data_IF_490178231700
#
_entry.id   IF_490178231700
#
_cell.length_a   1.000
_cell.length_b   1.000
_cell.length_c   1.000
_cell.angle_alpha   90.00
_cell.angle_beta   90.00
_cell.angle_gamma   90.00
#
_symmetry.space_group_name_H-M   'P 1'
#
loop_
_entity.id
_entity.type
_entity.pdbx_description
1 polymer ?
#
# COMPACT_ATOMS: atom_id res chain seq x y z
N UNK A 1 -30.94 25.39 58.19
CA UNK A 1 -30.90 23.95 57.30
C UNK A 1 -30.21 24.55 55.93
N UNK A 2 -28.99 24.22 56.20
CA UNK A 2 -27.55 24.36 55.12
C UNK A 2 -27.88 23.38 53.73
N UNK A 3 -27.75 24.21 52.99
CA UNK A 3 -27.67 23.00 51.57
C UNK A 3 -26.35 23.15 51.09
N UNK A 4 -25.74 21.80 51.09
CA UNK A 4 -24.43 21.57 50.80
C UNK A 4 -24.29 21.40 49.25
N UNK A 5 -23.67 22.00 48.75
CA UNK A 5 -23.55 21.59 47.17
C UNK A 5 -22.85 20.56 46.72
N UNK A 6 -23.36 20.16 45.61
CA UNK A 6 -22.76 19.42 45.25
C UNK A 6 -22.12 20.01 43.88
N UNK A 7 -20.49 19.44 44.18
CA UNK A 7 -19.84 19.74 42.22
C UNK A 7 -19.70 18.48 41.99
N UNK A 8 -20.38 18.56 40.58
CA UNK A 8 -20.03 18.20 40.00
C UNK A 8 -18.96 18.17 39.30
N UNK A 9 -18.09 17.12 38.82
CA UNK A 9 -16.96 16.66 38.35
C UNK A 9 -17.23 16.64 37.11
N UNK A 10 -16.76 17.60 35.89
CA UNK A 10 -16.68 16.90 34.89
C UNK A 10 -15.83 16.30 34.48
N UNK A 11 -16.00 15.12 33.72
CA UNK A 11 -14.76 14.07 32.98
C UNK A 11 -14.78 14.93 31.90
N UNK A 12 -13.82 15.38 31.56
CA UNK A 12 -13.26 15.65 30.23
C UNK A 12 -12.54 14.56 29.37
N UNK A 13 -13.34 14.06 28.29
CA UNK A 13 -12.90 12.57 27.90
C UNK A 13 -12.10 13.31 26.48
N UNK A 14 -10.79 13.30 27.10
CA UNK A 14 -9.61 13.66 26.03
C UNK A 14 -9.57 12.64 24.67
N UNK A 15 -10.77 13.45 23.97
CA UNK A 15 -11.00 12.68 22.52
C UNK A 15 -8.98 12.95 21.90
N UNK A 16 -8.29 12.02 22.19
CA UNK A 16 -7.05 11.13 21.30
C UNK A 16 -7.38 11.17 19.77
N UNK A 17 -6.88 12.11 18.73
CA UNK A 17 -6.86 12.30 17.72
C UNK A 17 -6.69 11.00 17.09
N UNK A 18 -6.76 10.33 16.07
CA UNK A 18 -6.87 9.04 15.22
C UNK A 18 -4.92 9.00 14.83
N UNK A 19 -3.86 8.06 14.90
CA UNK A 19 -2.86 8.62 14.41
C UNK A 19 -3.07 8.61 13.05
N UNK A 20 -2.21 9.56 12.29
CA UNK A 20 -1.81 10.21 11.07
C UNK A 20 -0.59 9.48 10.53
N UNK A 21 -0.39 9.19 9.62
CA UNK A 21 0.86 8.97 8.72
C UNK A 21 0.88 9.96 7.72
N UNK A 22 2.24 10.71 7.62
CA UNK A 22 2.03 12.15 6.68
C UNK A 22 3.76 11.30 5.99
N UNK A 23 3.44 12.01 4.63
CA UNK A 23 4.66 12.16 3.91
C UNK A 23 5.25 13.29 4.05
N UNK A 24 5.91 14.07 3.97
CA UNK A 24 7.25 15.06 3.79
C UNK A 24 8.13 14.87 2.48
N UNK A 25 7.90 15.24 1.49
CA UNK A 25 8.60 16.17 0.79
C UNK A 25 10.22 16.68 0.42
N UNK A 26 10.91 16.48 0.34
CA UNK A 26 12.13 17.06 0.33
C UNK A 26 12.26 18.39 0.05
N UNK A 27 12.83 19.74 0.98
CA UNK A 27 13.15 20.54 0.52
C UNK A 27 14.10 21.41 0.54
N UNK A 28 14.46 22.44 0.49
CA UNK A 28 15.44 23.57 0.17
C UNK A 28 16.85 23.12 1.37
N UNK A 29 16.15 22.90 2.31
CA UNK A 29 16.64 22.72 3.63
C UNK A 29 16.64 21.17 4.34
N UNK A 30 15.98 20.31 3.66
CA UNK A 30 16.15 19.11 4.12
C UNK A 30 15.78 18.09 2.95
N UNK A 31 17.29 17.31 2.18
CA UNK A 31 16.87 16.98 0.55
C UNK A 31 16.33 15.64 1.02
N UNK A 32 15.80 15.32 2.32
CA UNK A 32 15.29 13.41 2.11
C UNK A 32 13.64 13.47 2.13
N UNK A 33 13.05 12.73 1.45
CA UNK A 33 11.68 11.74 2.01
C UNK A 33 11.55 11.74 3.21
N UNK A 34 10.40 11.57 3.33
CA UNK A 34 10.05 11.22 4.77
C UNK A 34 8.67 10.95 5.20
N UNK A 35 9.07 9.68 6.42
CA UNK A 35 7.29 9.21 6.80
C UNK A 35 7.16 9.46 8.04
N UNK A 36 5.64 10.16 8.80
CA UNK A 36 6.03 10.41 10.06
C UNK A 36 4.63 9.69 10.80
N UNK A 37 4.49 8.95 11.57
CA UNK A 37 3.46 9.08 12.54
C UNK A 37 2.77 10.13 13.30
N UNK A 38 1.56 10.92 13.19
CA UNK A 38 1.50 12.44 14.09
C UNK A 38 0.22 11.80 14.73
N UNK A 39 0.40 11.91 16.12
CA UNK A 39 -0.69 12.33 17.17
C UNK A 39 -1.21 13.38 17.65
N UNK A 40 -2.37 14.16 17.83
CA UNK A 40 -2.62 15.25 18.52
C UNK A 40 -1.64 16.58 18.07
N UNK A 41 -1.09 16.08 16.37
CA UNK A 41 0.00 17.39 16.09
C UNK A 41 1.03 17.10 16.55
N UNK A 42 1.89 16.19 17.29
CA UNK A 42 2.97 15.86 17.48
C UNK A 42 3.97 14.19 16.80
N UNK A 43 5.10 15.00 16.25
CA UNK A 43 5.21 13.39 15.66
C UNK A 43 6.04 12.79 16.43
N UNK A 44 5.71 11.19 16.48
CA UNK A 44 5.82 10.09 17.64
C UNK A 44 7.12 9.61 16.96
N UNK A 45 7.01 9.43 15.73
CA UNK A 45 8.39 8.88 15.07
C UNK A 45 8.19 9.64 13.70
N UNK A 46 9.53 9.53 13.13
CA UNK A 46 9.61 9.38 11.43
C UNK A 46 10.87 8.69 10.90
N UNK A 47 10.75 8.28 9.82
CA UNK A 47 11.24 7.04 9.07
C UNK A 47 11.62 8.19 7.88
N UNK A 48 12.93 8.10 7.68
CA UNK A 48 14.02 8.99 6.80
C UNK A 48 14.60 8.01 5.42
N UNK A 49 14.02 8.26 4.29
CA UNK A 49 14.44 7.43 3.05
C UNK A 49 15.54 8.03 2.64
N UNK A 50 16.22 6.84 2.36
CA UNK A 50 17.40 7.12 1.52
C UNK A 50 17.33 8.73 0.58
N UNK A 51 18.29 9.33 -0.04
CA UNK A 51 18.18 10.57 -0.38
C UNK A 51 17.98 10.10 -2.23
N UNK A 52 17.97 8.93 -2.88
CA UNK A 52 17.82 8.11 -4.14
C UNK A 52 16.27 7.83 -4.14
N UNK A 53 15.60 7.38 -2.87
CA UNK A 53 14.78 6.83 -2.87
C UNK A 53 12.88 8.36 -2.77
N UNK A 54 12.02 7.99 -3.19
CA UNK A 54 10.73 8.49 -3.11
C UNK A 54 9.98 7.46 -2.64
N UNK A 55 8.93 8.57 -2.07
CA UNK A 55 7.63 7.68 -1.26
C UNK A 55 6.57 7.61 -2.63
N UNK A 56 5.93 6.33 -3.17
CA UNK A 56 5.03 6.40 -3.88
C UNK A 56 3.47 6.25 -3.44
N UNK A 57 3.55 5.17 -2.43
CA UNK A 57 2.46 4.91 -1.67
C UNK A 57 2.47 4.87 -0.09
N UNK A 58 1.66 4.85 0.22
CA UNK A 58 1.49 4.33 2.01
C UNK A 58 0.47 3.88 2.52
N UNK A 59 0.26 2.74 3.00
CA UNK A 59 -1.27 1.87 3.51
C UNK A 59 -1.33 1.03 4.35
N UNK A 60 -1.97 0.90 5.52
CA UNK A 60 -1.69 0.40 7.13
C UNK A 60 -2.67 -0.95 6.33
N UNK A 61 -1.82 -2.15 6.66
CA UNK A 61 -2.52 -3.79 7.16
C UNK A 61 -1.34 -3.98 7.73
N UNK A 62 -1.88 -5.44 7.95
CA UNK A 62 -1.63 -6.60 9.37
C UNK A 62 -0.76 -6.13 10.31
N UNK A 63 -1.29 -5.27 10.85
CA UNK A 63 -0.49 -4.58 12.30
C UNK A 63 0.66 -3.16 11.66
N UNK A 64 1.43 -3.43 10.50
CA UNK A 64 2.33 -2.55 9.94
C UNK A 64 2.08 -1.20 8.55
N UNK A 65 2.62 -0.49 8.35
CA UNK A 65 2.62 0.34 7.40
C UNK A 65 3.58 0.19 6.36
N UNK A 66 2.81 -0.03 5.33
CA UNK A 66 3.30 -0.46 3.81
C UNK A 66 3.82 0.23 2.97
N UNK A 67 4.94 0.67 2.46
CA UNK A 67 5.12 1.97 2.22
C UNK A 67 6.04 1.57 0.84
N UNK A 68 5.16 1.66 -0.15
CA UNK A 68 6.26 1.54 -1.74
C UNK A 68 6.87 3.09 -1.77
N UNK A 69 8.26 2.61 -1.84
CA UNK A 69 9.05 3.27 -2.10
C UNK A 69 9.90 3.07 -3.73
N UNK A 70 10.28 4.36 -4.21
CA UNK A 70 11.02 3.85 -6.08
C UNK A 70 12.14 4.80 -5.99
N UNK A 71 13.06 4.83 -6.32
CA UNK A 71 14.61 5.73 -7.59
C UNK A 71 13.14 7.19 -7.62
N UNK A 72 13.85 8.19 -7.42
CA UNK A 72 13.74 9.53 -7.30
C UNK A 72 13.11 10.03 -9.16
N UNK A 73 14.34 9.07 -9.96
CA UNK A 73 14.27 9.25 -11.38
C UNK A 73 13.28 8.46 -11.96
N UNK A 74 12.38 7.75 -11.17
CA UNK A 74 11.72 6.57 -12.00
C UNK A 74 10.53 7.38 -12.17
N UNK A 75 9.46 6.74 -13.47
CA UNK A 75 8.65 7.63 -13.78
C UNK A 75 7.20 6.38 -13.67
N UNK A 76 7.67 5.49 -12.48
CA UNK A 76 6.66 4.87 -12.32
C UNK A 76 6.92 3.55 -13.25
N UNK A 77 6.61 2.06 -12.40
CA UNK A 77 7.02 0.64 -12.73
C UNK A 77 7.67 -0.21 -13.46
N UNK A 78 8.80 -0.09 -12.47
CA UNK A 78 10.34 -0.91 -12.61
C UNK A 78 10.02 -1.78 -11.23
N UNK A 79 11.12 -3.43 -11.46
CA UNK A 79 11.43 -3.67 -10.63
C UNK A 79 12.23 -3.71 -9.52
N UNK A 80 12.20 -1.96 -9.64
CA UNK A 80 13.43 -1.47 -8.94
C UNK A 80 13.16 -0.47 -7.69
N UNK A 81 12.01 -0.54 -7.62
CA UNK A 81 10.84 -0.33 -6.68
C UNK A 81 10.88 -1.31 -5.41
N UNK A 82 10.40 -0.60 -4.15
CA UNK A 82 10.23 -1.79 -3.04
C UNK A 82 9.54 -1.50 -2.50
N UNK A 83 8.93 -2.40 -1.63
CA UNK A 83 7.32 -2.17 -0.70
C UNK A 83 8.23 -2.31 0.62
N UNK A 84 8.41 -1.47 1.78
CA UNK A 84 8.70 -1.14 2.67
C UNK A 84 7.72 -1.76 3.99
N UNK A 85 7.50 -2.59 4.47
CA UNK A 85 6.62 -2.76 6.30
C UNK A 85 7.51 -2.33 7.39
N UNK A 86 6.85 -1.36 7.60
CA UNK A 86 7.44 -0.95 9.03
C UNK A 86 6.39 -0.98 10.49
N UNK A 87 7.11 -1.28 11.04
CA UNK A 87 6.24 -1.34 12.61
C UNK A 87 5.30 0.03 12.89
N UNK A 88 4.36 0.30 12.94
CA UNK A 88 3.17 1.44 12.91
C UNK A 88 3.97 2.22 14.11
N UNK A 89 4.21 1.71 15.15
CA UNK A 89 4.22 2.39 16.29
C UNK A 89 5.83 2.95 16.75
N UNK A 90 6.64 2.54 15.82
CA UNK A 90 7.87 2.32 16.38
C UNK A 90 8.65 3.16 15.16
N UNK A 91 8.19 3.29 13.89
CA UNK A 91 8.73 3.42 12.66
C UNK A 91 9.71 2.48 12.08
N UNK A 92 10.13 1.39 12.70
CA UNK A 92 10.91 0.51 12.60
C UNK A 92 11.03 -0.62 11.60
N UNK A 93 12.05 -0.71 10.51
CA UNK A 93 11.92 -1.18 9.31
C UNK A 93 11.59 -2.47 9.65
N UNK A 94 10.67 -3.36 9.22
CA UNK A 94 10.89 -4.68 10.02
C UNK A 94 10.91 -5.68 8.27
N UNK A 95 11.22 -5.77 7.08
CA UNK A 95 11.45 -6.52 6.08
C UNK A 95 11.03 -5.42 4.61
N UNK A 96 11.76 -5.63 3.89
CA UNK A 96 11.30 -5.13 2.42
C UNK A 96 11.24 -6.02 1.19
N UNK A 97 10.07 -6.08 0.28
CA UNK A 97 9.77 -6.51 -0.49
C UNK A 97 9.62 -6.11 -1.91
N UNK A 98 10.44 -6.47 -3.21
CA UNK A 98 10.76 -5.89 -4.12
C UNK A 98 9.16 -5.90 -4.85
N UNK A 99 8.58 -4.61 -5.85
CA UNK A 99 8.24 -4.45 -6.28
C UNK A 99 7.20 -3.35 -5.89
N UNK A 100 5.71 -3.16 -6.21
CA UNK A 100 4.74 -1.86 -6.15
C UNK A 100 3.57 -2.47 -5.24
N UNK A 101 2.93 -2.34 -4.10
CA UNK A 101 1.59 -2.51 -3.15
C UNK A 101 0.62 -2.19 -4.40
N UNK A 102 0.14 -2.81 -4.76
CA UNK A 102 -1.09 -3.13 -5.49
C UNK A 102 -2.33 -2.62 -4.61
N UNK A 103 -2.43 -3.55 -3.28
CA UNK A 103 -3.41 -3.16 -2.09
C UNK A 103 -3.29 -3.52 -1.13
N UNK A 104 -3.33 -2.93 0.17
CA UNK A 104 -3.45 -3.39 1.59
C UNK A 104 -4.93 -3.58 2.61
N UNK A 105 -4.98 -4.39 2.91
CA UNK A 105 -6.17 -4.64 4.14
C UNK A 105 -5.64 -4.72 5.13
N UNK A 106 -6.90 -5.51 6.13
CA UNK A 106 -6.26 -5.61 7.45
C UNK A 106 -6.17 -6.87 7.70
N UNK A 107 -6.03 -7.75 6.16
CA UNK A 107 -6.07 -9.59 6.14
C UNK A 107 -4.88 -9.82 5.15
N UNK A 108 -4.40 -8.78 4.14
CA UNK A 108 -3.20 -8.89 3.53
C UNK A 108 -2.76 -7.46 2.70
N UNK A 109 -1.63 -8.04 2.13
CA UNK A 109 -1.02 -6.90 1.23
C UNK A 109 -0.81 -7.33 -0.07
N UNK A 110 -0.98 -7.10 -0.82
CA UNK A 110 -0.64 -7.68 -2.17
C UNK A 110 0.43 -6.28 -2.94
N UNK A 111 1.72 -7.41 -3.32
CA UNK A 111 2.65 -6.77 -4.06
C UNK A 111 2.75 -7.13 -5.27
N UNK A 112 2.91 -6.19 -6.96
CA UNK A 112 3.41 -6.47 -7.86
C UNK A 112 4.82 -6.35 -8.10
N UNK A 113 6.06 -7.24 -8.59
CA UNK A 113 6.51 -7.39 -8.50
C UNK A 113 7.21 -6.77 -10.30
N UNK A 114 6.80 -7.40 -11.50
CA UNK A 114 6.88 -6.80 -12.65
C UNK A 114 5.28 -6.39 -13.13
N UNK A 115 5.03 -5.10 -13.03
CA UNK A 115 3.75 -5.12 -13.79
C UNK A 115 4.03 -4.45 -15.30
N UNK A 116 3.72 -4.29 -16.32
CA UNK A 116 4.51 -3.91 -17.25
C UNK A 116 3.84 -2.78 -17.33
N UNK A 117 4.83 -1.15 -17.70
CA UNK A 117 4.59 -0.30 -17.31
C UNK A 117 3.47 0.57 -17.64
N UNK A 118 2.24 -0.37 -18.32
CA UNK A 118 1.12 -0.05 -18.90
C UNK A 118 0.44 -0.52 -18.17
N UNK A 119 -0.89 -0.54 -17.83
CA UNK A 119 -2.15 -1.38 -17.46
C UNK A 119 -3.02 -0.76 -18.32
N UNK A 120 -3.26 -0.36 -19.31
CA UNK A 120 -3.75 0.07 -20.22
C UNK A 120 -3.49 -0.61 -21.84
N UNK A 121 -4.66 -0.44 -22.49
CA UNK A 121 -4.58 -1.11 -24.21
C UNK A 121 -4.06 -2.08 -24.21
N UNK A 122 -3.60 -2.92 -23.37
CA UNK A 122 -2.59 -4.41 -23.41
C UNK A 122 -3.19 -5.23 -24.15
N UNK A 123 -2.71 -5.94 -25.15
CA UNK A 123 -2.90 -6.98 -25.82
C UNK A 123 -2.16 -8.15 -24.91
N UNK A 124 -1.29 -8.16 -24.47
CA UNK A 124 -0.93 -9.30 -23.11
C UNK A 124 -0.13 -8.80 -22.54
N UNK A 125 -0.36 -9.03 -20.91
CA UNK A 125 -0.51 -9.00 -19.74
C UNK A 125 0.17 -9.93 -18.98
N UNK A 126 1.94 -9.73 -18.85
CA UNK A 126 1.79 -11.26 -17.60
C UNK A 126 1.98 -9.86 -16.20
N UNK A 127 1.75 -11.39 -15.45
CA UNK A 127 2.52 -10.60 -13.62
C UNK A 127 2.86 -11.65 -12.65
N UNK A 128 3.79 -11.12 -11.65
CA UNK A 128 4.06 -11.98 -10.75
C UNK A 128 3.88 -11.10 -9.49
N UNK A 129 3.51 -11.69 -8.70
CA UNK A 129 2.79 -11.00 -7.70
C UNK A 129 3.13 -11.48 -5.81
N UNK A 130 3.07 -10.99 -5.13
CA UNK A 130 3.41 -11.69 -3.63
C UNK A 130 2.22 -11.41 -3.03
N UNK A 131 1.26 -12.13 -2.22
CA UNK A 131 0.60 -11.72 -1.31
C UNK A 131 1.28 -12.36 0.15
N UNK A 132 1.43 -11.31 0.92
CA UNK A 132 1.99 -10.91 2.35
C UNK A 132 0.48 -11.03 3.03
N UNK A 133 0.40 -12.73 4.18
CA UNK A 133 -0.51 -12.60 5.11
C UNK A 133 0.14 -12.77 6.46
N UNK A 134 -0.44 -12.48 7.77
CA UNK A 134 0.29 -12.38 9.14
C UNK A 134 1.43 -13.33 9.28
N UNK A 135 1.08 -14.80 8.75
CA UNK A 135 2.01 -15.95 8.92
C UNK A 135 2.63 -16.18 7.79
N UNK A 136 2.38 -16.07 6.93
CA UNK A 136 3.26 -16.90 5.41
C UNK A 136 3.00 -15.57 4.44
N UNK A 137 3.89 -15.90 3.35
CA UNK A 137 3.79 -15.16 1.90
C UNK A 137 3.46 -16.23 1.31
N UNK A 138 2.69 -16.04 0.07
CA UNK A 138 2.35 -16.26 -0.88
C UNK A 138 2.69 -16.07 -1.91
N UNK A 139 2.95 -15.99 -3.23
CA UNK A 139 2.61 -15.97 -4.69
C UNK A 139 2.22 -16.76 -5.52
N UNK A 140 1.56 -15.65 -7.00
CA UNK A 140 0.74 -16.05 -7.71
C UNK A 140 1.62 -15.26 -8.85
N UNK A 141 1.17 -16.21 -9.98
CA UNK A 141 2.09 -15.83 -11.19
C UNK A 141 0.69 -15.96 -11.90
N UNK A 142 0.85 -15.44 -13.83
CA UNK A 142 0.05 -15.60 -14.52
C UNK A 142 0.01 -14.80 -15.86
N UNK A 143 -0.48 -15.07 -16.59
CA UNK A 143 -0.73 -14.08 -18.04
C UNK A 143 -2.03 -13.88 -18.28
N UNK A 144 -2.54 -12.79 -19.05
CA UNK A 144 -3.82 -12.07 -19.58
C UNK A 144 -3.57 -11.90 -21.45
N UNK A 145 -4.46 -12.86 -21.84
CA UNK A 145 -4.32 -11.93 -23.50
C UNK A 145 -5.52 -11.41 -23.50
N UNK A 146 -5.54 -10.63 -24.96
CA UNK A 146 -7.06 -9.80 -25.39
C UNK A 146 -7.35 -11.15 -26.06
N UNK A 147 -8.87 -11.00 -26.02
CA UNK A 147 -9.77 -11.71 -26.22
C UNK A 147 -9.97 -11.46 -27.70
N UNK A 148 -10.82 -12.85 -28.51
CA UNK A 148 -10.47 -12.47 -29.71
C UNK A 148 -11.52 -11.35 -30.41
N UNK A 149 -11.65 -10.41 -31.52
CA UNK A 149 -12.37 -9.83 -32.08
C UNK A 149 -12.82 -8.70 -30.98
N UNK A 150 -12.35 -9.12 -29.27
CA UNK A 150 -12.28 -7.51 -28.42
C UNK A 150 -11.32 -6.80 -28.40
N UNK A 151 -10.24 -6.58 -28.78
CA UNK A 151 -8.99 -5.36 -29.17
C UNK A 151 -8.36 -6.41 -27.51
N UNK A 152 -7.47 -5.45 -27.51
CA UNK A 152 -6.90 -4.61 -26.22
C UNK A 152 -7.44 -4.46 -25.19
N UNK A 153 -6.54 -4.77 -24.00
CA UNK A 153 -7.91 -4.44 -22.49
C UNK A 153 -7.03 -3.50 -21.42
N UNK A 154 -7.73 -2.80 -20.20
CA UNK A 154 -7.16 -2.38 -19.35
C UNK A 154 -7.24 -3.21 -17.99
N UNK A 155 -5.89 -3.36 -17.31
CA UNK A 155 -6.43 -4.08 -16.04
C UNK A 155 -6.64 -2.88 -15.11
N UNK A 156 -7.62 -3.15 -14.72
CA UNK A 156 -8.28 -2.03 -13.41
C UNK A 156 -8.05 -2.74 -12.18
N UNK A 157 -7.77 -4.01 -11.76
CA UNK A 157 -7.80 -3.82 -10.23
C UNK A 157 -7.40 -5.92 -10.17
N UNK A 158 -6.78 -5.65 -8.71
CA UNK A 158 -6.25 -7.15 -8.46
C UNK A 158 -6.97 -7.49 -6.77
N UNK A 159 -7.21 -8.25 -6.16
CA UNK A 159 -7.56 -8.76 -5.42
C UNK A 159 -7.25 -9.80 -5.07
N UNK A 160 -7.08 -10.30 -3.73
CA UNK A 160 -7.35 -11.53 -2.80
C UNK A 160 -8.21 -12.21 -2.29
N UNK A 161 -8.19 -13.61 -2.06
CA UNK A 161 -9.45 -14.14 -1.72
C UNK A 161 -8.95 -15.71 -1.66
N UNK A 162 -9.32 -16.23 -0.77
CA UNK A 162 -9.19 -17.82 -0.57
C UNK A 162 -8.36 -18.75 -1.02
N UNK A 163 -7.00 -17.71 -1.35
CA UNK A 163 -5.52 -18.52 -1.92
C UNK A 163 -5.87 -18.51 -3.66
N UNK A 164 -6.28 -16.93 -3.65
CA UNK A 164 -6.50 -16.82 -5.20
C UNK A 164 -6.60 -15.44 -5.39
N UNK A 165 -5.37 -15.35 -6.60
CA UNK A 165 -5.68 -13.60 -7.08
C UNK A 165 -6.35 -13.53 -7.69
N UNK A 166 -7.30 -12.54 -7.89
CA UNK A 166 -8.38 -12.64 -9.40
C UNK A 166 -8.30 -11.13 -9.53
N UNK A 167 -7.63 -10.73 -11.14
CA UNK A 167 -7.22 -9.55 -11.79
C UNK A 167 -9.10 -9.33 -12.37
N UNK A 168 -9.11 -7.85 -12.12
CA UNK A 168 -10.58 -7.21 -13.12
C UNK A 168 -9.87 -6.85 -14.36
N UNK A 169 -10.32 -6.64 -15.39
CA UNK A 169 -9.85 -6.23 -16.65
C UNK A 169 -11.41 -5.71 -17.88
N UNK A 170 -11.47 -5.01 -18.82
CA UNK A 170 -11.97 -4.50 -19.43
C UNK A 170 -11.55 -4.14 -21.19
N UNK A 171 -12.37 -4.77 -21.81
CA UNK A 171 -12.10 -4.24 -23.23
C UNK A 171 -12.92 -3.57 -23.66
N UNK A 172 -13.24 -3.89 -25.20
CA UNK A 172 -14.24 -3.67 -25.83
C UNK A 172 -15.80 -4.71 -25.78
N UNK A 173 -15.70 -5.97 -25.39
CA UNK A 173 -16.60 -6.70 -25.46
C UNK A 173 -17.26 -6.75 -23.63
N UNK A 174 -16.22 -5.64 -22.73
CA UNK A 174 -16.98 -5.52 -21.14
C UNK A 174 -15.93 -5.86 -20.59
N UNK A 175 -16.57 -5.96 -19.27
CA UNK A 175 -15.53 -6.61 -18.04
C UNK A 175 -15.65 -7.90 -18.31
N UNK A 176 -14.27 -7.87 -18.02
CA UNK A 176 -13.91 -9.69 -17.31
C UNK A 176 -12.74 -10.30 -16.23
N UNK A 177 -12.95 -11.00 -15.43
CA UNK A 177 -12.04 -11.66 -14.22
C UNK A 177 -11.06 -12.53 -14.96
N UNK A 178 -10.06 -12.79 -14.20
CA UNK A 178 -9.43 -14.28 -14.26
C UNK A 178 -8.08 -14.04 -13.09
N UNK A 179 -9.12 -15.09 -12.64
CA UNK A 179 -8.21 -16.02 -11.22
C UNK A 179 -7.04 -17.06 -11.64
N UNK A 180 -5.83 -16.59 -10.56
CA UNK A 180 -4.42 -17.23 -10.08
C UNK A 180 -4.82 -18.03 -8.79
N UNK A 181 -4.25 -18.99 -8.97
CA UNK A 181 -4.39 -19.97 -7.67
C UNK A 181 -2.50 -19.42 -7.06
N UNK A 182 -2.56 -18.97 -5.90
CA UNK A 182 -1.41 -18.32 -4.88
C UNK A 182 -1.02 -20.01 -4.09
N UNK A 183 0.37 -19.72 -4.31
CA UNK A 183 0.99 -20.94 -3.84
C UNK A 183 2.13 -20.66 -2.97
#
# INVERSE_FOLDING_TARGET
>A
MVCLGRRATAEFEVILAAPQYISSFPTENDSRWKVRRVESGQTIWEYILSPDLAQNSAQLALDGLFLTVCPTNSIIATNQCEVLRLDPFTGKMQTSYTGQLWKATKDYALIFNDSSKTFAALDYFRFDAQVILRAKVMTASGSLSSRQKCGGFDVLGARFDEGVVSLTWRDVCGLGQTSFTAK
#
